data_IF_768519659973
#
_entry.id   IF_768519659973
#
_cell.length_a   1.000
_cell.length_b   1.000
_cell.length_c   1.000
_cell.angle_alpha   90.00
_cell.angle_beta   90.00
_cell.angle_gamma   90.00
#
_symmetry.space_group_name_H-M   'P 1'
#
loop_
_entity.id
_entity.type
_entity.pdbx_description
1 polymer ?
#
# COMPACT_ATOMS: atom_id res chain seq x y z
N UNK A 1 10.31 31.68 -7.71
CA UNK A 1 9.14 32.09 -7.44
C UNK A 1 9.74 32.58 -9.84
N UNK A 2 10.16 32.70 -10.35
CA UNK A 2 10.14 32.67 -11.47
C UNK A 2 10.22 31.66 -12.37
N UNK A 3 10.00 30.23 -12.17
CA UNK A 3 9.84 29.30 -12.38
C UNK A 3 8.18 29.07 -12.82
N UNK A 4 7.61 29.01 -11.54
CA UNK A 4 6.24 29.46 -11.77
C UNK A 4 5.40 30.13 -12.37
N UNK A 5 5.75 31.43 -12.23
CA UNK A 5 5.45 31.87 -13.90
C UNK A 5 5.71 31.96 -15.12
N UNK A 6 6.70 31.39 -15.86
CA UNK A 6 7.49 30.74 -16.76
C UNK A 6 6.20 28.80 -16.80
N UNK A 7 5.63 28.11 -16.13
CA UNK A 7 4.84 27.50 -16.02
C UNK A 7 3.33 28.04 -16.47
N UNK A 8 3.04 28.73 -15.81
CA UNK A 8 1.47 29.23 -16.11
C UNK A 8 1.13 29.93 -17.33
N UNK A 9 2.44 31.22 -17.84
CA UNK A 9 2.42 30.96 -19.33
C UNK A 9 2.62 30.25 -20.31
N UNK A 10 3.16 28.83 -20.35
CA UNK A 10 3.33 27.77 -20.97
C UNK A 10 1.94 26.92 -21.03
N UNK A 11 1.26 27.03 -19.91
CA UNK A 11 -0.24 26.24 -20.11
C UNK A 11 -0.72 27.00 -20.15
N UNK A 12 -0.90 28.61 -20.25
CA UNK A 12 -1.82 29.75 -20.81
C UNK A 12 -1.70 29.39 -22.88
N UNK A 13 -0.77 29.13 -23.05
CA UNK A 13 -0.42 28.79 -24.54
C UNK A 13 -1.22 27.17 -24.85
N UNK A 14 -0.58 26.73 -24.05
CA UNK A 14 -1.47 25.28 -24.46
C UNK A 14 -3.22 25.23 -24.21
N UNK A 15 -3.86 26.43 -23.23
CA UNK A 15 -5.25 26.30 -23.32
C UNK A 15 -5.93 27.09 -24.45
N UNK A 16 -5.29 28.00 -25.14
CA UNK A 16 -6.00 28.93 -26.12
C UNK A 16 -5.71 28.43 -27.16
N UNK A 17 -4.43 27.10 -28.25
CA UNK A 17 -4.60 26.87 -29.22
C UNK A 17 -5.78 25.61 -29.08
N UNK A 18 -5.78 24.95 -28.34
CA UNK A 18 -7.23 24.00 -28.54
C UNK A 18 -8.37 23.81 -28.04
N UNK A 19 -8.46 25.22 -27.49
CA UNK A 19 -10.18 25.53 -27.40
C UNK A 19 -10.92 25.77 -28.28
N UNK A 20 -10.97 25.63 -29.76
CA UNK A 20 -11.80 25.69 -30.54
C UNK A 20 -12.16 24.28 -31.34
N UNK A 21 -11.93 23.27 -30.33
CA UNK A 21 -12.76 21.84 -30.98
C UNK A 21 -13.58 20.73 -30.07
N UNK A 22 -13.64 21.21 -28.82
CA UNK A 22 -14.71 20.29 -27.82
C UNK A 22 -14.88 20.97 -26.57
N UNK A 23 -16.30 21.79 -26.35
CA UNK A 23 -16.99 21.99 -25.76
C UNK A 23 -16.90 21.20 -24.72
N UNK A 24 -17.19 21.28 -23.12
CA UNK A 24 -17.75 20.92 -21.64
C UNK A 24 -16.57 19.91 -21.14
N UNK A 25 -15.89 20.23 -19.95
CA UNK A 25 -15.58 19.27 -18.79
C UNK A 25 -16.01 20.82 -17.79
N UNK A 26 -16.73 20.65 -16.92
CA UNK A 26 -16.90 21.65 -16.00
C UNK A 26 -16.73 20.58 -14.82
N UNK A 27 -15.25 20.96 -14.53
CA UNK A 27 -14.86 20.95 -12.74
C UNK A 27 -15.81 21.23 -11.70
N UNK A 28 -16.21 20.17 -11.36
CA UNK A 28 -17.57 20.11 -9.94
C UNK A 28 -17.11 20.42 -8.75
N UNK A 29 -17.31 20.81 -7.68
CA UNK A 29 -17.31 21.25 -6.53
C UNK A 29 -16.14 20.28 -5.52
N UNK A 30 -16.29 18.78 -6.02
CA UNK A 30 -16.06 17.48 -5.20
C UNK A 30 -14.71 17.62 -5.72
N UNK A 31 -13.88 17.60 -6.55
CA UNK A 31 -12.29 17.85 -7.20
C UNK A 31 -11.81 18.45 -5.57
N UNK A 32 -12.42 20.23 -5.90
CA UNK A 32 -11.76 21.22 -5.22
C UNK A 32 -11.69 20.83 -3.41
N UNK A 33 -12.59 20.11 -3.37
CA UNK A 33 -13.15 19.51 -1.81
C UNK A 33 -11.59 18.58 -1.94
N UNK A 34 -11.22 17.77 -2.44
CA UNK A 34 -10.33 16.37 -2.43
C UNK A 34 -8.81 16.64 -2.59
N UNK A 35 -8.38 17.68 -3.04
CA UNK A 35 -7.52 18.56 -3.85
C UNK A 35 -7.15 19.70 -2.13
N UNK A 36 -8.39 20.11 -1.45
CA UNK A 36 -7.63 20.65 -0.61
C UNK A 36 -7.26 20.07 0.66
N UNK A 37 -8.02 18.67 0.81
CA UNK A 37 -7.99 17.73 1.74
C UNK A 37 -6.44 17.30 1.76
N UNK A 38 -6.26 16.58 0.73
CA UNK A 38 -4.95 16.59 0.34
C UNK A 38 -3.34 17.27 0.48
N UNK A 39 -3.83 19.01 0.20
CA UNK A 39 -2.91 19.83 0.23
C UNK A 39 -2.92 20.32 1.97
N UNK A 40 -4.09 20.22 2.55
CA UNK A 40 -4.01 20.23 4.04
C UNK A 40 -2.96 19.29 4.75
N UNK A 41 -3.75 18.16 4.75
CA UNK A 41 -3.09 17.09 5.08
C UNK A 41 -1.38 16.94 4.67
N UNK A 42 -0.77 17.38 3.68
CA UNK A 42 0.66 17.58 2.84
C UNK A 42 1.44 18.94 3.94
N UNK A 43 0.26 19.84 3.81
CA UNK A 43 0.63 21.33 4.81
C UNK A 43 0.85 21.15 6.21
N UNK A 44 0.19 20.41 6.98
CA UNK A 44 0.66 19.98 8.24
C UNK A 44 1.68 19.02 8.40
N UNK A 45 2.09 18.10 7.86
CA UNK A 45 3.12 17.30 7.56
C UNK A 45 4.37 18.23 7.70
N UNK A 46 4.56 19.33 6.46
CA UNK A 46 5.66 20.51 6.59
C UNK A 46 5.33 21.51 8.05
N UNK A 47 4.22 21.08 9.18
CA UNK A 47 4.55 22.54 9.58
C UNK A 47 5.09 21.40 10.87
N UNK A 48 4.61 20.27 11.09
CA UNK A 48 5.20 19.40 12.13
C UNK A 48 6.98 19.06 11.90
N UNK A 49 7.43 18.99 10.65
CA UNK A 49 8.76 18.77 10.61
C UNK A 49 9.73 19.94 10.98
N UNK A 50 9.10 21.52 10.82
CA UNK A 50 9.45 22.66 10.91
C UNK A 50 9.65 22.70 12.37
N UNK A 51 8.37 22.23 13.44
CA UNK A 51 8.51 22.12 14.91
C UNK A 51 9.35 21.42 15.37
N UNK A 52 9.65 20.23 14.93
CA UNK A 52 10.46 19.29 15.74
C UNK A 52 11.73 19.08 15.54
N UNK A 53 12.58 19.81 14.49
CA UNK A 53 13.67 20.75 14.72
C UNK A 53 14.09 21.20 14.98
N UNK A 54 12.80 22.35 15.50
CA UNK A 54 13.32 23.67 16.53
C UNK A 54 13.55 23.28 18.47
N UNK A 55 13.20 21.66 18.29
CA UNK A 55 12.88 21.32 19.25
C UNK A 55 14.08 20.24 20.17
N UNK A 56 15.12 20.03 19.09
CA UNK A 56 16.10 19.07 19.43
C UNK A 56 17.82 20.28 19.38
N UNK A 57 17.36 21.51 18.80
CA UNK A 57 18.87 22.17 19.05
C UNK A 57 19.32 23.37 20.53
N UNK A 58 17.77 23.02 21.61
CA UNK A 58 18.29 23.49 23.04
C UNK A 58 18.52 22.60 24.34
N UNK A 59 19.29 21.71 24.01
CA UNK A 59 19.48 20.52 24.85
C UNK A 59 20.89 19.65 25.16
N UNK A 60 21.95 20.25 24.59
CA UNK A 60 23.01 19.78 25.05
C UNK A 60 24.12 21.24 24.86
N UNK A 61 24.46 21.73 26.22
CA UNK A 61 25.70 22.09 26.74
C UNK A 61 25.99 22.28 27.92
N UNK A 62 26.38 21.53 28.67
CA UNK A 62 26.72 21.01 30.11
C UNK A 62 28.10 21.31 30.25
N UNK A 63 28.83 22.66 30.73
CA UNK A 63 30.55 22.95 30.88
C UNK A 63 30.36 23.54 32.55
N UNK A 64 30.10 23.22 33.18
CA UNK A 64 31.10 23.68 34.40
C UNK A 64 32.74 23.32 34.49
N UNK A 65 33.42 24.56 35.22
CA UNK A 65 33.80 24.31 36.19
C UNK A 65 33.76 26.05 37.16
N UNK A 66 33.72 25.91 38.16
CA UNK A 66 34.51 26.90 39.71
C UNK A 66 33.66 28.09 39.94
N UNK A 67 33.52 28.75 40.81
CA UNK A 67 33.77 29.84 41.99
C UNK A 67 32.80 30.09 42.90
N UNK A 68 33.05 29.58 44.29
CA UNK A 68 32.97 30.68 45.80
C UNK A 68 32.09 31.57 46.09
N UNK A 69 31.09 31.23 47.02
CA UNK A 69 30.66 32.10 48.45
C UNK A 69 29.69 32.38 48.24
N UNK A 70 28.87 31.77 49.92
CA UNK A 70 27.90 32.45 50.65
C UNK A 70 27.36 33.80 50.52
N UNK A 71 25.81 33.85 50.50
CA UNK A 71 24.87 34.23 51.98
C UNK A 71 23.92 34.21 51.85
N UNK A 72 23.37 34.08 53.44
CA UNK A 72 22.30 33.66 54.04
C UNK A 72 21.12 35.13 53.52
N UNK A 73 19.59 34.15 53.73
CA UNK A 73 18.91 35.25 54.22
C UNK A 73 17.64 34.61 53.67
N UNK A 74 16.45 34.56 54.22
CA UNK A 74 14.97 35.02 54.13
C UNK A 74 14.10 34.17 53.40
N UNK A 75 13.36 33.91 53.78
CA UNK A 75 11.74 33.48 53.52
C UNK A 75 11.28 34.30 52.26
N UNK A 76 10.52 34.16 51.67
CA UNK A 76 9.49 34.85 51.10
C UNK A 76 8.41 33.31 49.91
N UNK A 77 7.23 33.86 50.33
CA UNK A 77 6.23 33.13 49.71
C UNK A 77 6.09 33.26 48.25
N UNK A 78 5.96 32.52 47.07
CA UNK A 78 5.34 32.72 45.48
C UNK A 78 4.75 31.81 45.58
N UNK A 79 3.32 31.78 45.63
CA UNK A 79 2.42 30.77 45.14
C UNK A 79 2.01 31.47 43.78
N UNK A 80 2.17 30.56 42.95
CA UNK A 80 2.80 30.95 41.26
C UNK A 80 2.02 29.80 40.16
N UNK A 81 0.78 29.37 40.23
CA UNK A 81 0.81 28.94 39.29
C UNK A 81 1.33 27.37 38.51
N UNK A 82 0.93 26.91 39.10
CA UNK A 82 0.80 25.34 37.83
C UNK A 82 -0.02 25.38 37.33
N UNK A 83 -0.24 25.80 36.33
CA UNK A 83 -0.69 25.41 34.66
C UNK A 83 -0.09 24.63 34.11
N UNK A 84 -1.31 23.66 34.73
CA UNK A 84 -0.58 22.30 34.34
C UNK A 84 -1.19 21.78 32.63
N UNK A 85 -0.02 21.83 31.50
CA UNK A 85 -0.30 21.81 30.34
C UNK A 85 -0.92 20.14 30.62
N UNK A 86 -2.27 20.11 30.23
CA UNK A 86 -2.92 19.44 30.05
C UNK A 86 -2.94 18.76 28.25
N UNK A 87 -1.48 18.29 27.91
CA UNK A 87 -1.54 17.15 26.80
C UNK A 87 -2.45 16.60 26.59
N UNK A 88 -3.68 16.51 25.66
CA UNK A 88 -5.06 16.10 25.60
C UNK A 88 -4.51 14.63 25.47
N UNK A 89 -5.02 13.63 26.51
CA UNK A 89 -5.68 12.70 27.13
C UNK A 89 -5.73 11.86 25.85
N UNK A 90 -4.70 10.98 25.02
CA UNK A 90 -5.39 10.35 23.72
C UNK A 90 -5.96 9.42 24.50
N UNK A 91 -6.64 9.61 23.98
CA UNK A 91 -7.90 8.27 24.36
C UNK A 91 -7.89 6.71 24.10
N UNK A 92 -6.64 5.85 24.22
CA UNK A 92 -6.74 4.61 23.87
C UNK A 92 -7.98 4.11 23.65
N UNK A 93 -8.54 3.62 22.59
CA UNK A 93 -9.39 2.65 22.04
C UNK A 93 -8.73 1.24 23.08
N UNK A 94 -9.75 1.02 23.41
CA UNK A 94 -10.25 -0.52 23.96
C UNK A 94 -8.81 -1.86 23.94
N UNK A 95 -8.09 -1.78 23.54
CA UNK A 95 -7.62 -3.17 23.30
C UNK A 95 -8.45 -4.71 23.08
N UNK A 96 -8.40 -4.95 21.80
CA UNK A 96 -9.60 -6.16 21.26
C UNK A 96 -8.62 -7.30 21.49
N UNK A 97 -9.42 -7.84 22.31
CA UNK A 97 -9.10 -9.23 22.38
C UNK A 97 -9.81 -10.75 22.00
N UNK A 98 -10.28 -10.87 20.72
CA UNK A 98 -11.05 -11.74 20.22
C UNK A 98 -11.11 -12.72 21.19
N UNK A 99 -12.05 -14.16 21.14
CA UNK A 99 -12.47 -15.55 21.71
C UNK A 99 -11.61 -15.96 20.14
N UNK A 100 -11.56 -15.77 19.25
CA UNK A 100 -11.41 -16.44 17.62
C UNK A 100 -10.43 -15.67 17.50
N UNK A 101 -9.68 -15.90 16.36
CA UNK A 101 -8.65 -15.32 15.64
C UNK A 101 -9.47 -14.58 14.13
N UNK A 102 -10.07 -13.28 13.98
CA UNK A 102 -10.75 -12.94 12.99
C UNK A 102 -10.24 -13.86 11.57
N UNK A 103 -11.02 -13.53 10.28
CA UNK A 103 -10.69 -13.77 9.22
C UNK A 103 -10.82 -12.38 8.76
N UNK A 104 -10.20 -12.54 7.39
CA UNK A 104 -9.92 -11.46 6.01
C UNK A 104 -9.68 -12.13 5.06
N UNK A 105 -9.86 -11.36 3.94
CA UNK A 105 -9.25 -11.44 2.51
C UNK A 105 -8.43 -10.96 1.90
N UNK A 106 -7.89 -11.38 0.86
CA UNK A 106 -6.86 -10.23 0.13
C UNK A 106 -6.34 -11.05 -1.04
N UNK A 107 -5.94 -10.25 -1.67
CA UNK A 107 -5.10 -11.05 -2.83
C UNK A 107 -3.79 -10.83 -3.41
N UNK A 108 -3.32 -11.98 -3.86
CA UNK A 108 -1.43 -11.94 -3.87
C UNK A 108 -1.52 -12.92 -5.28
N UNK A 109 0.09 -12.92 -5.72
CA UNK A 109 0.27 -13.28 -6.42
C UNK A 109 0.57 -14.64 -6.48
N UNK A 110 0.47 -15.87 -6.96
CA UNK A 110 1.32 -17.12 -6.37
C UNK A 110 2.47 -17.36 -6.99
N UNK A 111 3.38 -17.91 -6.76
CA UNK A 111 4.59 -17.58 -7.05
C UNK A 111 5.16 -19.44 -6.49
N UNK A 112 6.24 -19.48 -7.23
CA UNK A 112 6.73 -21.03 -7.38
C UNK A 112 8.69 -20.83 -7.39
N UNK A 113 8.90 -21.54 -6.30
CA UNK A 113 10.87 -20.86 -6.17
C UNK A 113 10.91 -22.10 -7.66
N UNK A 114 12.70 -21.34 -7.49
CA UNK A 114 13.27 -21.57 -8.97
C UNK A 114 13.51 -23.43 -9.35
N UNK A 115 13.78 -23.75 -8.00
CA UNK A 115 13.86 -25.42 -8.33
C UNK A 115 12.38 -25.96 -7.73
N UNK A 116 11.27 -25.52 -7.90
CA UNK A 116 9.97 -26.46 -8.15
C UNK A 116 9.76 -26.15 -6.77
N UNK A 117 10.54 -26.37 -5.31
CA UNK A 117 10.27 -26.94 -4.48
C UNK A 117 9.29 -26.37 -3.35
N UNK A 118 8.89 -24.91 -3.76
CA UNK A 118 8.14 -23.92 -2.71
C UNK A 118 7.49 -23.91 -3.63
N UNK A 119 6.38 -23.11 -2.76
CA UNK A 119 5.12 -22.44 -3.31
C UNK A 119 4.54 -21.26 -2.44
N UNK A 120 4.23 -20.51 -2.60
CA UNK A 120 4.02 -19.08 -1.89
C UNK A 120 2.86 -18.27 -2.22
N UNK A 121 3.14 -17.25 -1.53
CA UNK A 121 2.58 -15.93 -2.65
C UNK A 121 3.21 -14.84 -2.24
N UNK A 122 3.34 -13.72 -3.30
CA UNK A 122 3.66 -12.63 -2.70
C UNK A 122 2.60 -11.31 -3.25
N UNK A 123 2.71 -10.20 -2.13
CA UNK A 123 1.56 -9.26 -1.66
C UNK A 123 1.67 -8.48 -2.94
N UNK A 124 0.08 -7.89 -3.82
CA UNK A 124 0.08 -7.11 -4.90
C UNK A 124 0.57 -5.51 -4.74
N UNK A 125 0.73 -5.37 -3.00
CA UNK A 125 0.93 -3.99 -2.40
C UNK A 125 2.56 -3.56 -2.38
N UNK A 126 3.03 -2.31 -1.66
CA UNK A 126 4.12 -2.15 -1.42
C UNK A 126 5.02 -2.66 -1.17
N UNK A 127 4.27 -4.01 -0.32
CA UNK A 127 4.80 -4.95 0.94
C UNK A 127 5.04 -6.08 -0.22
N UNK A 128 4.91 -6.18 -1.15
CA UNK A 128 5.17 -7.59 -2.53
C UNK A 128 6.75 -7.31 -2.89
N UNK A 129 7.20 -7.03 -2.07
CA UNK A 129 8.77 -7.27 -2.62
C UNK A 129 9.45 -8.55 -2.01
N UNK A 130 9.09 -9.04 -1.26
CA UNK A 130 9.57 -10.74 -0.73
C UNK A 130 8.03 -11.82 -0.44
N UNK A 131 8.07 -12.80 -1.05
CA UNK A 131 7.48 -14.13 -0.91
C UNK A 131 7.26 -14.74 0.35
N UNK A 132 6.33 -15.19 0.79
CA UNK A 132 5.73 -15.66 1.91
C UNK A 132 4.92 -16.76 1.48
N UNK A 133 5.07 -17.65 2.57
CA UNK A 133 4.76 -19.01 2.79
C UNK A 133 2.67 -18.57 3.43
N UNK A 134 2.23 -20.10 3.04
CA UNK A 134 1.07 -19.93 3.95
C UNK A 134 1.00 -19.35 5.52
N UNK A 135 1.60 -20.09 6.35
CA UNK A 135 1.94 -19.70 7.64
C UNK A 135 3.04 -18.49 7.42
N UNK A 136 3.16 -17.44 8.03
CA UNK A 136 3.74 -16.51 7.87
C UNK A 136 4.13 -15.57 8.80
N UNK A 137 5.16 -14.75 9.29
CA UNK A 137 5.24 -13.35 10.16
C UNK A 137 5.32 -12.63 9.41
N UNK A 138 5.24 -11.25 9.44
CA UNK A 138 5.34 -10.46 8.59
C UNK A 138 6.52 -9.42 9.21
N UNK A 139 7.36 -9.10 8.53
CA UNK A 139 8.86 -8.40 8.39
C UNK A 139 8.85 -7.25 8.23
N UNK A 140 9.55 -6.17 8.36
CA UNK A 140 9.92 -4.49 8.00
C UNK A 140 10.59 -4.36 6.79
N UNK A 141 9.81 -3.81 5.30
CA UNK A 141 10.22 -4.29 4.37
C UNK A 141 11.44 -3.14 4.50
N UNK A 142 11.64 -2.17 5.22
CA UNK A 142 12.60 -1.46 5.47
C UNK A 142 14.11 -1.56 6.19
N UNK A 143 13.81 -2.91 6.84
CA UNK A 143 15.01 -3.65 7.68
C UNK A 143 14.92 -3.01 9.14
N UNK A 144 14.01 -2.12 9.81
CA UNK A 144 14.10 -1.46 10.92
C UNK A 144 13.65 -2.11 11.91
N UNK A 145 14.26 -1.86 13.14
CA UNK A 145 13.98 -2.79 13.85
C UNK A 145 13.02 -2.56 14.73
N UNK A 146 11.58 -2.96 14.52
CA UNK A 146 10.72 -2.83 15.52
C UNK A 146 9.88 -4.00 15.33
N UNK A 147 8.88 -4.29 16.27
CA UNK A 147 7.43 -5.43 16.13
C UNK A 147 6.31 -4.53 14.94
N UNK A 148 6.41 -5.97 14.14
CA UNK A 148 5.61 -5.97 13.01
C UNK A 148 3.76 -6.22 13.73
N UNK A 149 2.87 -5.36 13.70
CA UNK A 149 2.84 -3.93 12.59
C UNK A 149 3.33 -2.55 13.19
N UNK A 150 3.91 -1.93 13.28
CA UNK A 150 4.58 -0.70 14.06
C UNK A 150 3.53 0.12 13.81
N UNK A 151 2.70 1.14 14.54
CA UNK A 151 1.88 2.21 13.71
C UNK A 151 2.61 3.34 12.92
N UNK A 152 3.65 3.47 12.50
CA UNK A 152 4.44 4.78 12.14
C UNK A 152 5.03 3.77 10.93
N UNK A 153 4.89 2.85 10.87
CA UNK A 153 6.06 2.07 9.18
C UNK A 153 4.54 1.14 8.84
N UNK A 154 4.98 1.05 7.44
CA UNK A 154 3.76 0.41 6.42
C UNK A 154 4.00 -1.36 7.04
N UNK A 155 4.83 -1.90 7.61
CA UNK A 155 4.76 -3.34 8.03
C UNK A 155 3.68 -3.99 8.18
N UNK A 156 3.60 -4.84 8.02
CA UNK A 156 2.47 -6.20 8.51
C UNK A 156 2.02 -6.34 7.00
N UNK A 157 1.31 -7.31 7.09
CA UNK A 157 0.33 -8.07 6.09
C UNK A 157 -0.94 -7.51 6.14
N UNK A 158 -1.74 -6.78 5.05
CA UNK A 158 -3.63 -6.50 5.23
C UNK A 158 -4.33 -7.54 4.61
N UNK A 159 -5.54 -7.59 4.89
CA UNK A 159 -6.51 -7.91 4.70
C UNK A 159 -7.80 -6.99 4.97
N UNK A 160 -9.20 -7.15 3.78
CA UNK A 160 -9.90 -6.64 4.25
C UNK A 160 -11.70 -7.48 4.87
N UNK A 161 -12.23 -6.98 5.00
CA UNK A 161 -12.98 -7.73 6.17
C UNK A 161 -13.87 -8.48 5.26
N UNK A 162 -14.36 -7.75 4.27
CA UNK A 162 -15.40 -8.01 3.05
C UNK A 162 -14.70 -8.83 1.74
N UNK A 163 -15.24 -10.13 1.89
CA UNK A 163 -14.47 -11.01 0.25
C UNK A 163 -15.30 -10.47 -0.73
N UNK A 164 -16.36 -9.95 -1.08
CA UNK A 164 -16.14 -9.11 -2.20
C UNK A 164 -15.45 -7.58 -2.65
N UNK A 165 -15.49 -7.13 -1.60
CA UNK A 165 -14.16 -5.97 -1.50
C UNK A 165 -12.77 -6.58 -2.20
N UNK A 166 -12.71 -7.55 -1.18
CA UNK A 166 -11.35 -8.13 -1.89
C UNK A 166 -11.35 -8.97 -3.43
N UNK A 167 -12.33 -9.08 -3.73
CA UNK A 167 -12.46 -9.78 -5.21
C UNK A 167 -12.72 -8.68 -6.10
N UNK A 168 -13.19 -7.46 -5.87
CA UNK A 168 -13.52 -6.17 -6.57
C UNK A 168 -11.95 -5.83 -6.78
N UNK A 169 -10.97 -6.00 -6.12
CA UNK A 169 -9.38 -5.54 -6.37
C UNK A 169 -8.83 -6.59 -7.81
N UNK A 170 -9.49 -7.77 -8.52
CA UNK A 170 -8.68 -8.53 -9.01
C UNK A 170 -9.49 -7.80 -10.25
N UNK A 171 -10.46 -7.21 -10.30
CA UNK A 171 -10.90 -6.35 -11.60
C UNK A 171 -9.88 -5.41 -12.25
N UNK A 172 -9.02 -4.95 -11.58
CA UNK A 172 -8.21 -3.88 -12.38
C UNK A 172 -7.19 -4.78 -13.34
N UNK A 173 -6.50 -4.46 -13.96
CA UNK A 173 -5.93 -4.97 -15.14
C UNK A 173 -4.36 -5.87 -14.26
N UNK A 174 -3.81 -5.01 -13.41
CA UNK A 174 -2.84 -5.15 -12.84
C UNK A 174 -2.88 -6.53 -12.01
N UNK A 175 -4.21 -6.85 -11.19
CA UNK A 175 -4.89 -7.86 -10.32
C UNK A 175 -5.41 -9.22 -10.87
N UNK A 176 -5.57 -9.02 -12.32
CA UNK A 176 -6.25 -10.00 -12.94
C UNK A 176 -5.88 -11.18 -12.71
N UNK A 177 -4.66 -11.34 -12.46
CA UNK A 177 -3.63 -12.18 -12.81
C UNK A 177 -3.70 -13.37 -11.25
N UNK A 178 -4.13 -11.99 -10.23
CA UNK A 178 -3.88 -12.44 -8.88
C UNK A 178 -4.77 -13.36 -8.26
N UNK A 179 -4.55 -13.64 -7.34
CA UNK A 179 -5.74 -15.34 -6.73
C UNK A 179 -6.39 -14.58 -5.03
N UNK A 180 -7.35 -14.53 -5.14
CA UNK A 180 -7.89 -14.60 -3.66
C UNK A 180 -7.83 -15.58 -2.63
N UNK A 181 -7.34 -14.36 -1.41
CA UNK A 181 -6.94 -15.48 -0.16
C UNK A 181 -7.96 -15.04 1.03
N UNK A 182 -8.30 -16.05 1.49
CA UNK A 182 -8.65 -16.10 2.65
C UNK A 182 -7.80 -16.82 4.12
N UNK A 183 -7.51 -15.75 4.75
CA UNK A 183 -6.76 -16.06 5.73
C UNK A 183 -7.40 -15.52 7.22
N UNK A 184 -6.80 -16.46 8.63
CA UNK A 184 -6.95 -16.14 9.54
C UNK A 184 -5.71 -15.10 10.09
N UNK A 185 -6.45 -13.81 10.82
CA UNK A 185 -5.35 -12.98 11.30
C UNK A 185 -4.67 -13.30 12.64
N UNK A 186 -3.67 -13.41 12.95
CA UNK A 186 -2.99 -13.82 14.08
C UNK A 186 -1.90 -13.21 14.20
N UNK A 187 -1.68 -13.18 15.88
CA UNK A 187 -0.90 -12.50 16.29
C UNK A 187 -1.02 -10.95 16.48
N UNK A 188 -0.65 -9.77 16.65
CA UNK A 188 -1.01 -8.39 16.59
C UNK A 188 -1.46 -8.10 15.35
N UNK A 189 -2.70 -7.10 15.72
CA UNK A 189 -3.35 -6.40 15.04
C UNK A 189 -3.31 -4.83 14.81
N UNK A 190 -3.76 -4.32 14.03
CA UNK A 190 -4.42 -3.14 13.88
C UNK A 190 -5.62 -3.19 13.13
N UNK A 191 -6.74 -2.89 13.34
CA UNK A 191 -8.06 -2.72 12.95
C UNK A 191 -8.40 -1.57 12.22
N UNK A 192 -8.99 -1.80 11.43
CA UNK A 192 -9.24 -0.27 10.41
C UNK A 192 -10.37 -0.27 10.40
N UNK A 193 -11.03 0.51 9.37
CA UNK A 193 -12.89 0.68 9.35
C UNK A 193 -12.86 -0.78 8.45
N UNK A 194 -12.19 -0.83 6.85
CA UNK A 194 -12.27 -1.57 6.04
C UNK A 194 -11.37 -3.13 6.19
N UNK A 195 -10.68 -3.16 7.09
CA UNK A 195 -9.94 -4.46 7.29
C UNK A 195 -9.00 -4.25 8.31
N UNK A 196 -7.84 -5.14 8.13
CA UNK A 196 -6.56 -5.22 9.66
C UNK A 196 -5.44 -5.44 8.79
N UNK A 197 -4.66 -4.92 9.38
CA UNK A 197 -3.07 -5.13 9.45
C UNK A 197 -2.52 -5.23 10.32
N UNK A 198 -1.47 -6.33 10.43
CA UNK A 198 -1.53 -7.45 11.38
C UNK A 198 0.08 -8.56 11.02
N UNK A 199 0.31 -8.75 11.66
CA UNK A 199 1.62 -9.47 12.08
C UNK A 199 2.19 -10.74 11.64
N UNK A 200 1.14 -12.01 11.75
CA UNK A 200 0.91 -12.88 11.40
C UNK A 200 -0.59 -13.75 10.54
N UNK A 201 -0.56 -14.38 9.38
CA UNK A 201 -1.57 -15.25 8.72
C UNK A 201 -1.12 -16.46 8.95
N UNK A 202 -2.72 -17.19 8.85
CA UNK A 202 -2.64 -18.63 8.01
C UNK A 202 -3.95 -18.53 6.86
N UNK A 203 -2.92 -18.46 5.65
CA UNK A 203 -4.06 -18.82 4.30
C UNK A 203 -4.51 -20.00 4.22
N UNK A 204 -5.99 -20.42 4.41
CA UNK A 204 -6.81 -21.75 4.26
C UNK A 204 -7.37 -21.22 2.74
N UNK A 205 -8.11 -20.78 2.34
CA UNK A 205 -8.26 -20.96 0.57
C UNK A 205 -7.51 -19.83 -0.26
N UNK A 206 -7.24 -20.45 -1.06
CA UNK A 206 -6.76 -19.60 -2.23
C UNK A 206 -7.44 -19.75 -3.32
N UNK A 207 -8.54 -19.25 -3.63
CA UNK A 207 -9.11 -19.14 -4.93
C UNK A 207 -8.88 -18.39 -6.49
N UNK A 208 -8.49 -19.59 -7.37
CA UNK A 208 -7.66 -18.95 -8.53
C UNK A 208 -8.86 -18.62 -9.77
N UNK A 209 -8.43 -17.45 -10.13
CA UNK A 209 -9.32 -17.40 -11.35
C UNK A 209 -9.58 -17.75 -12.86
N UNK A 210 -10.19 -17.01 -13.88
CA UNK A 210 -9.65 -17.76 -14.75
C UNK A 210 -8.63 -17.65 -15.64
N UNK A 211 -8.22 -18.21 -16.85
CA UNK A 211 -7.29 -18.53 -17.69
C UNK A 211 -7.99 -16.97 -18.20
N UNK A 212 -6.71 -16.26 -19.26
CA UNK A 212 -6.96 -15.72 -19.89
C UNK A 212 -8.10 -15.81 -20.83
N UNK A 213 -7.97 -16.58 -21.23
CA UNK A 213 -9.03 -17.03 -22.48
C UNK A 213 -10.25 -17.18 -22.13
N UNK A 214 -10.76 -17.12 -20.43
CA UNK A 214 -11.99 -17.28 -20.09
C UNK A 214 -12.41 -18.40 -19.12
N UNK A 215 -11.76 -19.62 -19.84
CA UNK A 215 -11.58 -21.00 -19.54
C UNK A 215 -11.64 -20.80 -17.88
N UNK A 216 -12.25 -22.34 -16.83
CA UNK A 216 -11.90 -22.47 -15.52
C UNK A 216 -10.28 -22.92 -15.91
N UNK A 217 -9.90 -22.18 -14.56
CA UNK A 217 -8.24 -22.35 -14.71
C UNK A 217 -7.86 -23.63 -14.01
N UNK A 218 -6.87 -24.48 -14.81
CA UNK A 218 -6.59 -26.43 -14.75
C UNK A 218 -5.08 -25.78 -13.85
N UNK A 219 -4.60 -25.16 -14.00
CA UNK A 219 -2.97 -25.52 -13.62
C UNK A 219 -2.64 -23.55 -12.98
N UNK A 220 -1.36 -23.15 -12.65
CA UNK A 220 -0.87 -22.03 -12.51
C UNK A 220 0.35 -22.32 -13.41
N UNK A 221 0.69 -21.58 -14.13
CA UNK A 221 1.63 -21.54 -15.06
C UNK A 221 2.06 -19.81 -15.13
N UNK A 222 3.53 -20.03 -15.50
CA UNK A 222 4.51 -19.02 -15.38
C UNK A 222 3.90 -17.72 -16.29
N UNK A 223 4.00 -16.74 -15.29
CA UNK A 223 3.14 -15.36 -15.88
C UNK A 223 4.38 -14.27 -16.37
N UNK A 224 5.44 -14.96 -16.71
CA UNK A 224 6.63 -14.00 -17.60
C UNK A 224 7.08 -13.10 -16.98
N UNK A 225 7.26 -13.40 -15.07
CA UNK A 225 7.53 -12.19 -14.43
C UNK A 225 8.11 -12.69 -13.06
N UNK A 226 8.42 -12.26 -11.86
CA UNK A 226 9.20 -12.70 -10.50
C UNK A 226 9.80 -12.29 -9.84
N UNK A 227 10.58 -12.51 -9.10
CA UNK A 227 11.79 -11.95 -8.15
C UNK A 227 12.77 -12.47 -8.08
N UNK A 228 14.41 -12.68 -7.44
CA UNK A 228 15.21 -13.20 -7.59
C UNK A 228 14.70 -14.70 -7.25
N UNK A 229 14.86 -15.88 -7.36
CA UNK A 229 14.54 -17.16 -7.13
C UNK A 229 13.15 -17.59 -7.03
N UNK A 230 12.33 -16.91 -7.39
CA UNK A 230 10.66 -16.82 -7.69
C UNK A 230 10.24 -16.51 -9.12
N UNK A 231 9.01 -17.59 -9.49
CA UNK A 231 8.44 -17.06 -10.59
C UNK A 231 7.19 -17.13 -10.11
N UNK A 232 6.88 -15.67 -10.56
CA UNK A 232 5.26 -15.95 -10.28
C UNK A 232 3.87 -16.16 -11.44
N UNK A 233 3.22 -17.27 -10.83
CA UNK A 233 2.09 -17.85 -11.47
C UNK A 233 0.82 -17.70 -12.14
N UNK A 234 0.05 -17.42 -13.14
CA UNK A 234 -0.97 -17.34 -13.32
C UNK A 234 -1.66 -18.33 -13.82
N UNK A 235 -3.55 -18.09 -14.05
CA UNK A 235 -4.45 -18.66 -13.87
C UNK A 235 -4.57 -18.88 -15.29
N UNK A 236 -4.26 -20.58 -15.45
CA UNK A 236 -3.89 -21.40 -17.28
C UNK A 236 -5.02 -22.26 -17.20
N UNK A 237 -6.13 -22.36 -18.34
CA UNK A 237 -6.70 -23.91 -18.59
C UNK A 237 -5.44 -24.85 -19.69
N UNK A 238 -6.78 -26.88 -19.89
CA UNK A 238 -5.63 -27.06 -19.94
C UNK A 238 -5.16 -26.80 -21.56
N UNK A 239 -5.84 -26.36 -22.42
CA UNK A 239 -5.29 -25.80 -23.90
C UNK A 239 -4.18 -24.86 -23.61
N UNK A 240 -4.31 -23.88 -22.98
CA UNK A 240 -3.37 -22.71 -23.02
C UNK A 240 -2.37 -23.15 -21.95
N UNK A 241 -1.77 -24.17 -21.46
CA UNK A 241 -0.82 -24.72 -20.81
C UNK A 241 0.25 -25.29 -21.87
N UNK A 242 0.29 -25.23 -22.79
CA UNK A 242 1.03 -26.01 -23.97
C UNK A 242 2.44 -25.31 -23.81
N UNK A 243 3.77 -25.92 -23.35
CA UNK A 243 5.26 -25.40 -23.75
C UNK A 243 5.24 -24.60 -22.39
N UNK A 244 4.62 -24.35 -21.48
CA UNK A 244 5.22 -23.46 -20.14
C UNK A 244 5.30 -24.33 -18.77
N UNK A 245 6.12 -23.91 -17.82
CA UNK A 245 6.21 -23.72 -16.51
C UNK A 245 4.94 -24.17 -15.93
N UNK A 246 4.56 -25.32 -15.48
CA UNK A 246 3.20 -24.83 -14.65
C UNK A 246 2.80 -26.10 -13.83
N UNK A 247 2.01 -25.96 -12.78
CA UNK A 247 1.92 -26.77 -11.29
C UNK A 247 0.32 -26.59 -11.27
N UNK A 248 0.05 -27.88 -11.19
CA UNK A 248 -1.34 -28.03 -11.11
C UNK A 248 -2.21 -27.57 -9.98
N UNK A 249 -2.97 -27.49 -9.44
CA UNK A 249 -3.60 -26.86 -8.27
C UNK A 249 -3.59 -27.43 -7.10
N UNK A 250 -3.87 -29.08 -7.26
CA UNK A 250 -3.05 -29.54 -6.30
C UNK A 250 -2.00 -29.84 -5.36
N UNK A 251 -1.07 -29.61 -7.06
CA UNK A 251 0.71 -29.25 -6.86
C UNK A 251 0.71 -28.26 -6.11
N UNK A 252 0.53 -26.85 -6.57
CA UNK A 252 0.56 -25.58 -5.39
C UNK A 252 0.26 -25.99 -4.15
N UNK A 253 -0.79 -26.42 -3.87
CA UNK A 253 -1.40 -27.04 -2.44
C UNK A 253 -0.68 -27.52 -1.69
N UNK A 254 0.27 -28.88 -2.36
CA UNK A 254 1.19 -29.74 -1.81
C UNK A 254 2.41 -28.97 -1.56
N UNK A 255 2.91 -28.40 -2.49
CA UNK A 255 4.12 -27.13 -2.40
C UNK A 255 3.96 -26.31 -1.37
N UNK A 256 2.96 -25.71 -1.24
CA UNK A 256 2.96 -24.33 -0.49
C UNK A 256 2.59 -25.11 1.18
N UNK A 257 2.55 -26.39 1.38
CA UNK A 257 2.00 -26.59 2.79
C UNK A 257 0.84 -25.85 3.44
N UNK A 258 0.88 -26.57 5.03
CA UNK A 258 0.01 -26.14 5.85
C UNK A 258 -1.48 -26.40 6.00
N UNK A 259 -1.89 -27.41 4.74
CA UNK A 259 -3.06 -27.55 4.61
C UNK A 259 -4.07 -26.21 3.83
N UNK A 260 -3.17 -25.54 2.83
CA UNK A 260 -3.86 -24.85 2.01
C UNK A 260 -4.72 -25.64 0.87
N UNK A 261 -6.24 -25.02 0.84
CA UNK A 261 -6.78 -25.61 -0.32
C UNK A 261 -6.81 -24.36 -1.34
N UNK A 262 -6.45 -25.09 -2.48
CA UNK A 262 -6.55 -24.08 -3.81
C UNK A 262 -7.33 -24.46 -5.05
N UNK A 263 -8.31 -23.36 -5.04
CA UNK A 263 -9.45 -24.36 -5.39
C UNK A 263 -9.71 -22.75 -6.85
N UNK A 264 -10.14 -23.34 -7.86
CA UNK A 264 -10.70 -22.77 -9.39
C UNK A 264 -12.08 -21.74 -9.21
N UNK A 265 -12.08 -21.08 -9.37
CA UNK A 265 -13.50 -20.40 -9.41
C UNK A 265 -14.37 -20.88 -10.35
N UNK A 266 -15.40 -21.05 -10.15
CA UNK A 266 -16.21 -20.96 -11.33
C UNK A 266 -17.03 -20.43 -12.24
N UNK A 267 -16.44 -20.52 -13.67
CA UNK A 267 -16.87 -19.45 -14.39
C UNK A 267 -18.67 -18.94 -14.57
N UNK A 268 -18.58 -18.66 -14.07
CA UNK A 268 -20.28 -17.76 -14.21
C UNK A 268 -20.99 -17.99 -15.47
N UNK A 269 -21.72 -19.35 -15.95
CA UNK A 269 -22.01 -19.24 -17.25
C UNK A 269 -23.26 -18.33 -16.83
N UNK A 270 -23.52 -17.31 -17.62
CA UNK A 270 -24.65 -16.50 -17.72
C UNK A 270 -26.02 -17.47 -18.10
N UNK A 271 -26.89 -17.71 -17.46
CA UNK A 271 -27.98 -18.56 -17.59
C UNK A 271 -28.73 -17.73 -19.59
N UNK A 272 -29.06 -18.74 -20.13
CA UNK A 272 -29.67 -18.25 -20.76
C UNK A 272 -31.14 -18.34 -21.07
N UNK A 273 -31.76 -17.04 -20.67
CA UNK A 273 -32.96 -16.80 -20.21
C UNK A 273 -33.03 -14.70 -19.82
N UNK A 274 -32.03 -14.74 -18.86
CA UNK A 274 -32.20 -13.46 -18.94
C UNK A 274 -31.93 -12.33 -20.04
N UNK A 275 -32.56 -11.25 -19.81
CA UNK A 275 -32.39 -10.49 -20.63
C UNK A 275 -30.81 -9.45 -20.60
N UNK A 276 -29.78 -9.41 -20.72
CA UNK A 276 -28.60 -8.22 -20.32
C UNK A 276 -29.08 -7.17 -21.23
N UNK A 277 -29.95 -5.82 -20.41
CA UNK A 277 -29.64 -4.41 -20.28
C UNK A 277 -28.33 -3.76 -20.37
N UNK A 278 -28.38 -3.44 -21.15
CA UNK A 278 -27.17 -2.48 -21.47
C UNK A 278 -26.82 -1.72 -20.17
N UNK A 279 -26.96 -1.62 -19.09
CA UNK A 279 -25.84 -0.99 -18.00
C UNK A 279 -24.89 -0.28 -18.04
N UNK A 280 -24.26 0.48 -18.28
CA UNK A 280 -23.73 1.78 -18.33
C UNK A 280 -22.76 0.71 -17.69
N UNK A 281 -21.39 0.92 -18.14
CA UNK A 281 -19.88 0.54 -16.77
C UNK A 281 -19.55 1.25 -16.39
N UNK A 282 -19.88 1.08 -14.75
CA UNK A 282 -20.00 1.91 -13.10
C UNK A 282 -18.73 2.63 -13.58
N UNK A 283 -19.65 3.65 -12.66
CA UNK A 283 -18.37 4.50 -12.26
C UNK A 283 -17.31 3.88 -11.22
N UNK A 284 -17.19 2.75 -10.75
CA UNK A 284 -16.31 1.93 -10.07
C UNK A 284 -15.10 1.83 -10.73
N UNK A 285 -15.33 1.44 -12.27
CA UNK A 285 -14.37 0.71 -13.23
C UNK A 285 -13.50 1.65 -13.89
N UNK A 286 -14.41 3.18 -14.27
CA UNK A 286 -13.82 4.60 -14.47
C UNK A 286 -12.97 5.00 -13.31
N UNK A 287 -13.18 4.96 -11.85
CA UNK A 287 -12.42 5.19 -11.07
C UNK A 287 -11.06 4.47 -11.13
N UNK A 288 -11.32 3.25 -11.20
CA UNK A 288 -10.02 2.51 -11.24
C UNK A 288 -8.87 2.76 -12.20
N UNK A 289 -9.23 2.84 -13.26
CA UNK A 289 -8.58 3.22 -14.20
C UNK A 289 -8.36 4.89 -13.77
N UNK A 290 -8.93 5.97 -13.47
CA UNK A 290 -8.52 6.70 -13.00
C UNK A 290 -7.08 6.97 -12.06
N UNK A 291 -7.18 5.71 -10.97
CA UNK A 291 -6.52 5.71 -10.21
C UNK A 291 -5.33 5.29 -10.39
N UNK A 292 -5.54 4.54 -11.78
CA UNK A 292 -4.41 3.85 -12.23
C UNK A 292 -3.31 4.85 -12.47
N UNK A 293 -4.07 5.99 -13.66
CA UNK A 293 -2.96 6.77 -14.29
C UNK A 293 -2.48 8.06 -13.75
N UNK A 294 -3.14 8.18 -12.30
CA UNK A 294 -2.34 8.83 -11.37
C UNK A 294 -1.34 8.06 -10.99
N UNK A 295 -1.61 6.79 -10.50
CA UNK A 295 -0.07 6.41 -9.71
C UNK A 295 0.93 6.03 -10.82
N UNK A 296 0.86 5.72 -12.48
CA UNK A 296 1.13 5.86 -13.24
C UNK A 296 2.35 7.20 -13.48
N UNK A 297 1.13 8.38 -13.26
CA UNK A 297 2.00 9.69 -13.52
C UNK A 297 3.01 9.54 -12.13
N UNK A 298 2.64 9.46 -11.33
CA UNK A 298 3.55 9.91 -9.76
C UNK A 298 4.82 8.72 -9.90
N UNK A 299 4.55 8.07 -10.68
CA UNK A 299 5.51 7.09 -10.84
C UNK A 299 6.73 7.52 -12.09
N UNK A 300 6.29 8.28 -13.02
CA UNK A 300 7.21 8.89 -14.04
C UNK A 300 7.76 10.37 -13.32
N UNK A 301 6.68 11.03 -12.30
CA UNK A 301 7.57 12.01 -12.12
C UNK A 301 8.66 11.95 -11.09
N UNK A 302 8.84 10.91 -10.11
CA UNK A 302 9.01 10.42 -9.22
C UNK A 302 10.20 10.10 -9.86
N UNK A 303 10.75 9.28 -11.32
CA UNK A 303 11.39 8.92 -11.98
C UNK A 303 12.23 10.28 -12.69
N UNK A 304 11.78 11.14 -12.71
CA UNK A 304 12.19 12.38 -13.88
C UNK A 304 12.67 13.27 -12.25
N UNK A 305 12.18 13.57 -11.34
CA UNK A 305 12.83 13.91 -10.47
C UNK A 305 14.04 12.89 -9.76
N UNK A 306 14.31 12.13 -10.06
CA UNK A 306 16.05 11.43 -9.43
C UNK A 306 16.63 11.64 -11.27
N UNK A 307 16.18 11.59 -11.69
CA UNK A 307 17.23 12.00 -12.97
C UNK A 307 17.42 13.51 -13.03
N UNK A 308 16.69 14.18 -12.58
CA UNK A 308 16.91 16.03 -12.42
C UNK A 308 18.10 15.58 -10.99
N UNK A 309 17.78 14.88 -10.20
CA UNK A 309 19.07 15.24 -9.03
C UNK A 309 21.11 14.92 -9.20
N UNK A 310 20.71 14.21 -10.35
CA UNK A 310 22.59 13.78 -11.48
C UNK A 310 22.88 14.75 -12.17
N UNK A 311 22.37 16.42 -12.48
CA UNK A 311 23.49 17.64 -12.22
C UNK A 311 24.48 17.36 -11.88
N UNK A 312 25.75 17.68 -11.88
CA UNK A 312 26.62 18.31 -11.01
C UNK A 312 27.12 20.23 -11.39
N UNK A 313 26.67 20.01 -10.21
CA UNK A 313 26.71 21.24 -9.23
C UNK A 313 28.46 21.22 -8.99
N UNK A 314 28.78 21.84 -9.59
CA UNK A 314 29.53 23.35 -8.94
C UNK A 314 31.06 22.26 -8.01
N UNK A 315 32.26 22.53 -9.40
CA UNK A 315 33.55 22.48 -8.48
C UNK A 315 33.42 24.09 -7.94
N UNK A 316 34.66 24.14 -7.36
CA UNK A 316 35.06 25.15 -6.63
C UNK A 316 35.85 26.06 -7.06
N UNK A 317 35.64 27.70 -7.69
CA UNK A 317 36.59 28.48 -7.68
C UNK A 317 37.80 28.85 -6.43
N UNK A 318 39.06 28.03 -7.18
CA UNK A 318 40.22 28.47 -6.29
C UNK A 318 41.24 28.71 -7.35
N UNK A 319 41.49 29.76 -7.66
CA UNK A 319 42.90 30.46 -8.69
C UNK A 319 42.67 31.53 -9.78
#
# INVERSE_FOLDING_TARGET
>A
MKLHLILLRYIGKLCCEDAAKRPYVQIGPAWVTMVRTVHDQWSWRRHEARQGTRHRSRGRAAGDPRGRARTSGGDQRAEGARRGSGSPMRLRLPEERPTEPPTGYKIAHPVLSQDGTRAGFTGVSLGGALPYGVLADASCVYGLRHRAPNRRCDCGFHCVHDRAAAEALLCTAEHRTAVLLDVTVLGRYLRFELGFRYARQRVHTATVGACACGTVAAALADAGWGRPGWRALAPSCAGCLRGRTAVSLAGFARLAGEGLRVVARPVAVPAPGDPVLPGELGVPELAAEAALLQARLDWFQSQLARLGQGGPDGGPQVG
#
